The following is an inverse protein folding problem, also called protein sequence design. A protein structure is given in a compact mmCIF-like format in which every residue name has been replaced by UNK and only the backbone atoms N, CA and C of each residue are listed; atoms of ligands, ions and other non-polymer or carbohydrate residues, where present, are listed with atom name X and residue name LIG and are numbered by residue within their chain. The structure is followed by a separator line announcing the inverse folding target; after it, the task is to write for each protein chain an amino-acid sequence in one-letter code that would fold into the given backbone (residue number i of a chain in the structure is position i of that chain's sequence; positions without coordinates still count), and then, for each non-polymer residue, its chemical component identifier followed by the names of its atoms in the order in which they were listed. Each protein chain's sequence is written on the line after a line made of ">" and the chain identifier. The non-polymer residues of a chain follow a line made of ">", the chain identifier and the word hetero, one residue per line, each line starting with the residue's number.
data_IF_225696705772
#
_entry.id   IF_225696705772
#
_cell.length_a   1.000
_cell.length_b   1.000
_cell.length_c   1.000
_cell.angle_alpha   90.00
_cell.angle_beta   90.00
_cell.angle_gamma   90.00
#
_symmetry.space_group_name_H-M   'P 1'
#
loop_
_entity.id
_entity.type
_entity.pdbx_description
1 polymer ?
#
# COMPACT_ATOMS: atom_id res chain seq x y z
N UNK A 1 -31.67 -3.74 -29.87
CA UNK A 1 -30.62 -3.33 -30.40
C UNK A 1 -29.88 -4.22 -31.63
N UNK A 2 -30.15 -5.37 -31.55
CA UNK A 2 -29.36 -6.38 -32.69
C UNK A 2 -30.35 -5.79 -34.26
N UNK A 3 -31.88 -5.49 -34.16
CA UNK A 3 -32.59 -4.96 -35.54
C UNK A 3 -31.93 -3.81 -35.93
N UNK A 4 -31.79 -2.93 -35.23
CA UNK A 4 -30.62 -1.54 -35.92
C UNK A 4 -29.64 -2.12 -36.41
N UNK A 5 -28.88 -2.90 -35.88
CA UNK A 5 -27.43 -3.51 -36.52
C UNK A 5 -28.04 -3.90 -38.35
N UNK A 6 -28.85 -5.03 -38.05
CA UNK A 6 -29.46 -5.92 -39.50
C UNK A 6 -30.05 -4.96 -40.50
N UNK A 7 -30.69 -3.55 -39.87
CA UNK A 7 -31.12 -2.64 -40.69
C UNK A 7 -29.99 -1.50 -41.39
N UNK A 8 -28.82 -1.87 -40.91
CA UNK A 8 -27.59 -0.56 -41.61
C UNK A 8 -27.92 0.25 -40.26
N UNK A 9 -28.46 0.81 -39.90
CA UNK A 9 -28.53 2.14 -38.70
C UNK A 9 -27.85 2.39 -38.06
N UNK A 10 -27.13 0.87 -37.37
CA UNK A 10 -26.02 0.98 -36.64
C UNK A 10 -25.16 -0.08 -36.99
N UNK A 11 -23.37 0.13 -36.84
CA UNK A 11 -22.67 -0.57 -36.83
C UNK A 11 -21.82 -1.23 -36.03
N UNK A 12 -21.43 -2.57 -36.27
CA UNK A 12 -21.19 -3.24 -34.91
C UNK A 12 -19.80 -3.62 -35.57
N UNK A 13 -18.78 -3.93 -35.02
CA UNK A 13 -17.61 -4.44 -34.97
C UNK A 13 -17.59 -5.89 -33.87
N UNK A 14 -16.80 -6.65 -34.05
CA UNK A 14 -16.66 -8.04 -33.51
C UNK A 14 -15.11 -7.77 -33.07
N UNK A 15 -15.06 -7.85 -31.62
CA UNK A 15 -13.43 -7.82 -31.00
C UNK A 15 -12.78 -9.12 -30.91
N UNK A 16 -11.47 -9.03 -30.29
CA UNK A 16 -10.53 -10.63 -30.21
C UNK A 16 -11.59 -11.65 -29.52
N UNK A 17 -12.41 -10.88 -28.76
CA UNK A 17 -12.97 -11.93 -27.94
C UNK A 17 -14.34 -12.65 -27.86
N UNK A 18 -15.05 -12.02 -29.95
CA UNK A 18 -15.87 -12.28 -30.74
C UNK A 18 -17.07 -11.66 -29.91
N UNK A 19 -17.13 -10.82 -29.13
CA UNK A 19 -17.96 -9.48 -28.44
C UNK A 19 -18.62 -8.52 -29.24
N UNK A 20 -19.60 -8.20 -29.91
CA UNK A 20 -20.04 -6.86 -30.93
C UNK A 20 -19.92 -6.11 -29.62
N UNK A 21 -19.27 -5.21 -30.20
CA UNK A 21 -18.63 -3.85 -30.07
C UNK A 21 -19.48 -3.03 -30.74
N UNK A 22 -20.31 -1.95 -30.49
CA UNK A 22 -20.67 -0.56 -30.87
C UNK A 22 -20.13 0.65 -30.59
N UNK A 23 -19.80 1.62 -31.62
CA UNK A 23 -19.58 2.91 -31.19
C UNK A 23 -20.55 3.83 -30.60
N UNK A 24 -20.53 4.24 -29.42
CA UNK A 24 -20.94 5.73 -28.54
C UNK A 24 -21.61 6.66 -29.67
N UNK A 25 -20.50 7.28 -30.55
CA UNK A 25 -20.74 7.72 -31.18
C UNK A 25 -22.36 7.80 -32.26
N UNK A 26 -22.27 6.12 -32.39
CA UNK A 26 -23.54 5.46 -33.64
C UNK A 26 -24.86 5.57 -32.75
N UNK A 27 -24.40 5.60 -31.15
CA UNK A 27 -25.63 4.96 -30.34
C UNK A 27 -25.88 6.72 -30.24
N UNK A 28 -25.38 7.60 -29.73
CA UNK A 28 -26.24 8.98 -29.71
C UNK A 28 -26.72 9.52 -30.41
N UNK A 29 -26.13 8.95 -32.02
CA UNK A 29 -26.47 9.68 -33.58
C UNK A 29 -28.08 9.30 -33.75
N UNK A 30 -28.36 7.83 -33.40
CA UNK A 30 -29.66 7.05 -33.68
C UNK A 30 -30.49 6.83 -32.56
N UNK A 31 -30.06 7.20 -30.93
CA UNK A 31 -30.98 6.81 -29.97
C UNK A 31 -30.83 8.76 -29.53
N UNK A 32 -29.75 9.11 -29.21
CA UNK A 32 -29.40 10.78 -28.95
C UNK A 32 -29.05 10.50 -27.90
N UNK A 33 -29.65 11.45 -26.78
CA UNK A 33 -28.43 11.76 -25.64
C UNK A 33 -29.33 10.60 -24.61
N UNK A 34 -28.48 9.74 -23.62
CA UNK A 34 -29.50 8.83 -22.53
C UNK A 34 -29.94 10.15 -21.63
N UNK A 35 -31.18 10.00 -21.70
CA UNK A 35 -32.45 10.14 -20.85
C UNK A 35 -32.47 9.60 -19.28
N UNK A 36 -31.72 10.11 -18.57
CA UNK A 36 -31.67 10.28 -17.12
C UNK A 36 -33.12 9.77 -16.66
N UNK A 37 -33.86 8.59 -16.03
CA UNK A 37 -34.97 8.85 -15.20
C UNK A 37 -35.35 10.05 -14.43
N UNK A 38 -33.74 10.77 -13.67
CA UNK A 38 -34.04 12.28 -13.26
C UNK A 38 -33.95 13.31 -13.92
N UNK A 39 -33.93 13.06 -15.17
CA UNK A 39 -33.82 14.19 -16.02
C UNK A 39 -35.08 14.35 -17.63
N UNK A 40 -36.19 15.34 -17.10
CA UNK A 40 -37.04 15.40 -17.81
C UNK A 40 -36.66 15.76 -19.39
N UNK A 41 -37.61 15.05 -20.45
CA UNK A 41 -37.29 15.44 -21.75
C UNK A 41 -37.36 16.72 -22.05
N UNK A 42 -36.60 17.31 -22.67
CA UNK A 42 -36.41 18.94 -23.07
C UNK A 42 -37.11 18.46 -24.31
N UNK A 43 -38.33 18.62 -24.35
CA UNK A 43 -39.21 18.89 -25.59
C UNK A 43 -39.00 20.50 -25.44
N UNK A 44 -39.29 21.18 -26.61
CA UNK A 44 -38.86 22.67 -26.83
C UNK A 44 -40.39 23.31 -26.74
N UNK A 45 -41.28 22.09 -25.87
CA UNK A 45 -42.94 22.85 -26.04
C UNK A 45 -43.43 22.29 -24.98
N UNK A 46 -43.11 22.21 -23.67
CA UNK A 46 -43.99 22.15 -22.47
C UNK A 46 -43.68 23.10 -21.28
N UNK A 47 -43.36 23.85 -21.51
CA UNK A 47 -42.57 25.03 -20.53
C UNK A 47 -44.15 25.83 -19.26
N UNK A 48 -45.12 24.53 -19.42
CA UNK A 48 -46.58 25.15 -18.58
C UNK A 48 -46.99 24.04 -17.53
N UNK A 49 -46.43 22.87 -17.41
CA UNK A 49 -46.77 22.00 -16.77
C UNK A 49 -45.47 22.25 -15.22
N UNK A 50 -44.95 22.82 -14.57
CA UNK A 50 -44.05 21.96 -13.79
C UNK A 50 -43.76 23.40 -13.02
N UNK A 51 -44.97 23.54 -12.34
CA UNK A 51 -45.10 24.36 -10.91
C UNK A 51 -45.61 23.03 -9.78
N UNK A 52 -45.60 22.05 -10.27
CA UNK A 52 -45.71 20.92 -8.91
C UNK A 52 -44.71 20.89 -7.97
N UNK A 53 -43.62 21.40 -7.70
CA UNK A 53 -43.03 21.39 -6.38
C UNK A 53 -43.30 20.42 -5.90
N UNK A 54 -42.76 19.14 -5.96
CA UNK A 54 -42.75 17.90 -4.99
C UNK A 54 -42.02 18.04 -4.06
N UNK A 55 -41.92 18.79 -2.54
CA UNK A 55 -41.04 18.84 -1.73
C UNK A 55 -40.86 17.37 -1.55
N UNK A 56 -40.26 16.92 -1.74
CA UNK A 56 -39.44 15.53 -0.95
C UNK A 56 -39.09 16.05 0.37
N UNK A 57 -39.70 15.57 1.45
CA UNK A 57 -39.54 14.91 2.76
C UNK A 57 -38.70 14.01 2.82
N UNK A 58 -37.11 14.32 3.22
CA UNK A 58 -36.19 12.89 3.30
C UNK A 58 -36.80 12.15 4.40
N UNK A 59 -37.45 11.09 3.85
CA UNK A 59 -37.38 9.79 4.57
C UNK A 59 -36.42 9.57 6.08
N UNK A 60 -37.07 9.33 6.98
CA UNK A 60 -36.10 9.33 7.92
C UNK A 60 -34.70 8.44 7.93
N UNK A 61 -35.19 7.44 7.00
CA UNK A 61 -34.50 6.31 7.11
C UNK A 61 -33.09 6.75 6.40
N UNK A 62 -33.15 8.09 5.20
CA UNK A 62 -31.92 8.47 4.45
C UNK A 62 -31.48 9.57 5.61
N UNK A 63 -31.91 10.32 6.76
CA UNK A 63 -31.56 10.78 7.53
C UNK A 63 -30.30 10.31 8.03
N UNK A 64 -30.79 9.31 8.99
CA UNK A 64 -29.91 8.14 9.74
C UNK A 64 -29.08 7.71 8.94
N UNK A 65 -28.97 7.26 7.48
CA UNK A 65 -28.05 6.82 6.69
C UNK A 65 -26.61 8.03 6.65
N UNK A 66 -27.43 9.11 6.55
CA UNK A 66 -26.32 10.44 6.45
C UNK A 66 -25.59 10.41 7.48
N UNK A 67 -26.77 10.29 8.42
CA UNK A 67 -25.84 10.66 10.16
C UNK A 67 -24.39 9.43 10.31
N UNK A 68 -24.83 8.09 10.17
CA UNK A 68 -24.22 6.81 9.94
C UNK A 68 -22.83 7.33 9.20
N UNK A 69 -22.98 7.82 7.99
CA UNK A 69 -22.00 8.08 7.05
C UNK A 69 -21.07 8.95 7.51
N UNK A 70 -21.71 10.37 7.92
CA UNK A 70 -20.85 11.31 8.80
C UNK A 70 -20.26 10.90 9.88
N UNK A 71 -20.62 10.04 10.73
CA UNK A 71 -19.83 9.53 11.92
C UNK A 71 -19.12 8.73 11.89
N UNK A 72 -19.24 7.68 10.39
CA UNK A 72 -18.11 7.13 10.30
C UNK A 72 -16.89 7.68 9.29
N UNK A 73 -17.06 8.59 8.28
CA UNK A 73 -16.30 9.41 7.95
C UNK A 73 -15.41 10.74 9.35
N UNK A 74 -16.09 10.63 10.39
CA UNK A 74 -15.33 11.47 11.46
C UNK A 74 -14.73 10.66 12.37
N UNK A 75 -14.66 9.17 12.44
CA UNK A 75 -13.50 8.52 12.72
C UNK A 75 -12.65 8.35 11.69
N UNK A 76 -12.77 7.98 10.85
CA UNK A 76 -11.77 7.48 9.88
C UNK A 76 -11.06 8.68 9.62
N UNK A 77 -11.55 9.80 9.66
CA UNK A 77 -10.38 11.59 9.73
C UNK A 77 -9.77 11.56 10.93
N UNK A 78 -10.23 11.16 12.29
CA UNK A 78 -9.57 11.14 13.79
C UNK A 78 -8.56 9.73 13.36
N UNK A 79 -8.72 8.75 13.15
CA UNK A 79 -7.73 7.38 12.93
C UNK A 79 -6.58 7.70 11.76
N UNK A 80 -6.74 8.64 10.71
CA UNK A 80 -5.84 9.35 9.75
C UNK A 80 -5.03 10.13 10.62
N UNK A 81 -5.82 11.04 11.40
CA UNK A 81 -4.99 12.34 12.32
C UNK A 81 -4.08 11.84 13.26
N UNK A 82 -4.01 10.81 14.02
CA UNK A 82 -4.02 9.57 14.53
C UNK A 82 -2.31 9.33 13.87
N UNK A 83 -2.85 8.70 12.81
CA UNK A 83 -1.50 8.04 11.77
C UNK A 83 -0.60 8.85 11.52
N UNK A 84 -0.69 10.32 10.83
CA UNK A 84 -0.47 11.29 10.53
C UNK A 84 0.62 11.40 11.68
N UNK A 85 -0.33 12.16 12.61
CA UNK A 85 0.85 12.05 13.99
C UNK A 85 1.79 11.26 14.22
N UNK A 86 1.89 10.05 14.57
CA UNK A 86 2.84 9.27 14.77
C UNK A 86 3.28 8.72 13.60
N UNK A 87 3.33 9.22 12.13
CA UNK A 87 3.87 9.38 11.00
C UNK A 87 4.96 10.06 11.50
N UNK A 88 4.47 11.49 11.95
CA UNK A 88 5.59 12.72 12.03
C UNK A 88 6.30 12.91 13.43
N UNK A 89 6.03 11.92 14.42
CA UNK A 89 6.62 11.48 15.36
C UNK A 89 8.09 10.81 14.85
N UNK A 90 7.72 9.90 14.54
CA UNK A 90 8.59 8.58 14.00
C UNK A 90 9.72 9.11 13.15
N UNK A 91 9.59 9.89 12.13
CA UNK A 91 10.43 10.65 11.50
C UNK A 91 11.25 12.18 12.27
N UNK A 92 10.78 12.36 13.43
CA UNK A 92 11.08 13.17 14.02
C UNK A 92 12.36 12.73 14.66
N UNK A 93 12.17 11.77 15.24
CA UNK A 93 12.70 10.51 15.76
C UNK A 93 14.15 10.00 14.92
N UNK A 94 13.64 9.72 13.87
CA UNK A 94 14.68 9.37 12.79
C UNK A 94 15.67 10.53 12.45
N UNK A 95 15.24 11.98 12.04
CA UNK A 95 16.44 13.01 11.70
C UNK A 95 16.95 12.75 13.40
N UNK A 96 16.69 12.95 14.27
CA UNK A 96 17.79 13.10 15.40
C UNK A 96 18.25 12.07 15.84
N UNK A 97 18.11 10.58 15.17
CA UNK A 97 19.48 10.08 15.29
C UNK A 97 20.23 9.85 14.08
N UNK A 98 19.85 10.09 12.74
CA UNK A 98 20.69 10.72 11.58
C UNK A 98 21.60 11.51 11.98
N UNK A 99 21.02 12.52 12.40
CA UNK A 99 21.53 13.83 13.03
C UNK A 99 23.20 13.76 14.57
N UNK A 100 22.70 12.37 15.18
CA UNK A 100 23.27 12.28 16.14
C UNK A 100 24.81 11.28 15.62
N UNK A 101 24.26 10.17 14.35
CA UNK A 101 24.62 9.62 13.58
C UNK A 101 25.93 10.27 12.87
N UNK A 102 25.02 11.70 12.19
CA UNK A 102 26.54 12.55 11.19
C UNK A 102 27.42 12.88 12.39
N UNK A 103 27.14 13.56 13.42
CA UNK A 103 27.68 14.39 14.72
C UNK A 103 28.75 13.42 15.14
N UNK A 104 28.47 12.15 15.11
CA UNK A 104 29.64 11.13 15.94
C UNK A 104 30.56 10.61 14.77
N UNK A 105 30.05 10.70 13.43
CA UNK A 105 31.37 10.66 11.84
C UNK A 105 31.84 11.39 11.71
N UNK A 106 31.95 12.85 12.33
CA UNK A 106 32.71 13.68 11.94
C UNK A 106 33.14 14.13 13.58
N UNK A 107 33.22 13.24 14.44
CA UNK A 107 34.00 13.59 15.79
C UNK A 107 35.07 12.11 15.60
N UNK A 108 34.66 11.34 15.05
CA UNK A 108 35.71 10.19 14.19
C UNK A 108 36.42 10.80 13.20
N UNK A 109 36.02 11.51 12.21
CA UNK A 109 36.81 11.65 10.98
C UNK A 109 37.85 12.82 11.95
N UNK A 110 37.72 13.51 12.55
CA UNK A 110 37.93 14.18 13.53
C UNK A 110 39.63 13.39 14.17
N UNK A 111 39.14 12.33 14.95
CA UNK A 111 39.80 11.86 15.14
C UNK A 111 41.18 11.14 14.34
N UNK A 112 40.44 10.64 13.90
CA UNK A 112 40.99 9.68 12.49
C UNK A 112 42.16 10.49 11.79
N UNK A 113 42.25 11.62 11.58
CA UNK A 113 43.01 12.68 10.97
C UNK A 113 43.69 13.18 11.84
N UNK A 114 43.98 13.29 13.18
CA UNK A 114 44.87 13.62 14.86
C UNK A 114 45.45 12.59 14.94
N UNK A 115 44.88 10.88 14.63
CA UNK A 115 45.68 10.28 14.67
C UNK A 115 46.48 9.60 13.59
N UNK A 116 45.95 9.74 12.52
CA UNK A 116 46.48 9.44 11.27
C UNK A 116 48.00 10.70 11.04
N UNK A 117 49.18 10.15 11.79
CA UNK A 117 50.19 10.67 11.49
C UNK A 117 50.57 10.66 9.93
N UNK A 118 51.01 12.41 9.80
CA UNK A 118 51.10 12.41 8.63
C UNK A 118 52.30 11.29 7.78
N UNK A 119 52.03 10.57 7.26
CA UNK A 119 52.55 9.34 6.35
C UNK A 119 54.04 9.90 5.48
N UNK A 120 54.90 10.26 5.07
CA UNK A 120 56.02 10.93 5.20
C UNK A 120 55.66 10.94 3.53
N UNK A 121 55.33 11.54 2.64
CA UNK A 121 55.34 11.66 1.29
C UNK A 121 56.77 11.27 0.71
N UNK A 122 56.72 9.69 0.23
CA UNK A 122 57.80 8.94 -0.01
C UNK A 122 58.22 10.03 -1.07
N UNK A 123 59.78 10.87 -1.13
CA UNK A 123 60.07 11.18 -1.88
C UNK A 123 60.19 10.37 -3.46
N UNK A 124 60.39 10.80 -4.51
CA UNK A 124 60.20 9.65 -5.70
C UNK A 124 61.67 8.71 -5.68
N UNK A 125 61.62 8.43 -5.45
CA UNK A 125 63.25 6.98 -5.41
C UNK A 125 63.56 6.80 -6.89
N UNK A 126 64.65 7.87 -6.88
CA UNK A 126 65.01 7.69 -8.49
C UNK A 126 65.81 6.23 -8.61
N UNK A 127 64.84 5.67 -9.93
CA UNK A 127 65.10 4.27 -10.33
C UNK A 127 66.54 3.62 -10.31
N UNK A 128 67.41 3.01 -9.96
CA UNK A 128 68.34 2.37 -9.90
C UNK A 128 67.83 0.96 -10.06
N UNK A 129 67.82 0.06 -11.00
CA UNK A 129 68.03 -1.27 -10.95
C UNK A 129 69.41 -1.77 -11.59
N UNK A 130 69.81 -2.97 -11.72
CA UNK A 130 69.27 -4.02 -11.42
C UNK A 130 70.25 -5.23 -9.89
N UNK A 131 70.01 -6.04 -9.92
CA UNK A 131 70.31 -7.57 -9.48
C UNK A 131 69.18 -8.73 -9.37
N UNK A 132 68.83 -9.13 -10.12
CA UNK A 132 68.41 -11.00 -9.60
C UNK A 132 69.12 -11.59 -8.59
N UNK A 133 68.31 -12.16 -7.97
CA UNK A 133 68.31 -13.45 -7.36
C UNK A 133 67.11 -14.07 -6.70
N UNK A 134 67.01 -15.09 -7.32
CA UNK A 134 66.25 -16.40 -7.23
C UNK A 134 66.42 -16.99 -6.08
N UNK A 135 65.45 -17.44 -5.10
CA UNK A 135 64.83 -18.57 -4.59
C UNK A 135 63.60 -18.85 -4.11
N UNK A 136 62.78 -19.98 -4.47
CA UNK A 136 61.74 -20.43 -3.88
C UNK A 136 62.28 -21.82 -2.95
N UNK A 137 61.43 -21.57 -1.99
CA UNK A 137 60.71 -23.22 -1.23
C UNK A 137 59.24 -22.53 -0.66
N UNK A 138 57.83 -22.82 -0.90
CA UNK A 138 57.64 -24.64 -0.88
C UNK A 138 57.00 -24.76 0.60
N UNK A 139 55.78 -24.75 0.68
CA UNK A 139 54.73 -25.71 1.61
C UNK A 139 54.81 -24.80 3.05
N UNK A 140 53.86 -25.06 3.58
CA UNK A 140 52.61 -26.00 3.87
C UNK A 140 50.87 -24.96 4.42
N UNK A 141 49.99 -25.14 3.87
CA UNK A 141 48.66 -25.28 4.75
C UNK A 141 48.37 -25.74 6.02
N UNK A 142 47.83 -25.41 6.70
CA UNK A 142 47.29 -26.47 7.86
C UNK A 142 45.42 -25.87 7.76
N UNK A 143 45.08 -26.75 7.49
CA UNK A 143 43.37 -26.97 7.87
C UNK A 143 43.71 -27.63 9.38
N UNK A 144 42.47 -26.82 10.39
CA UNK A 144 41.45 -28.54 10.76
C UNK A 144 40.31 -27.42 11.13
N UNK A 145 40.05 -28.30 10.39
CA UNK A 145 38.40 -29.65 10.92
C UNK A 145 37.90 -29.06 12.42
N UNK A 146 36.81 -28.85 12.11
CA UNK A 146 35.50 -29.39 12.31
C UNK A 146 35.06 -29.80 13.82
N UNK A 147 33.52 -29.24 14.08
CA UNK A 147 32.59 -29.61 14.94
C UNK A 147 32.34 -29.95 15.91
N UNK A 148 31.72 -30.37 16.89
CA UNK A 148 30.27 -29.23 17.58
C UNK A 148 30.38 -29.66 18.95
N UNK A 149 29.24 -28.37 19.48
CA UNK A 149 28.78 -29.15 20.56
C UNK A 149 27.74 -27.80 21.14
N UNK A 150 26.61 -27.58 21.33
CA UNK A 150 25.53 -27.35 21.96
C UNK A 150 24.08 -27.44 21.43
N UNK A 151 23.46 -28.43 22.03
CA UNK A 151 22.19 -28.64 21.82
C UNK A 151 21.52 -28.15 23.24
N UNK A 152 20.48 -27.97 23.44
CA UNK A 152 19.22 -27.52 24.98
C UNK A 152 18.97 -26.59 25.28
N UNK A 153 18.01 -25.85 25.26
CA UNK A 153 16.95 -26.53 25.24
C UNK A 153 15.51 -25.85 25.37
N UNK A 154 14.71 -26.80 25.32
CA UNK A 154 12.99 -26.49 24.69
C UNK A 154 12.31 -25.76 25.94
N UNK A 155 11.67 -25.09 25.85
CA UNK A 155 10.52 -24.48 26.89
C UNK A 155 9.01 -23.95 25.92
N UNK A 156 8.46 -24.70 25.20
CA UNK A 156 6.95 -24.61 25.25
C UNK A 156 6.39 -25.35 26.44
N UNK A 157 5.66 -24.50 27.20
CA UNK A 157 4.78 -24.77 28.58
C UNK A 157 3.54 -24.77 28.50
N UNK A 158 3.03 -26.67 28.11
CA UNK A 158 1.73 -26.87 28.31
C UNK A 158 1.25 -26.50 29.48
N UNK A 159 0.11 -26.35 30.05
CA UNK A 159 -0.91 -26.89 31.36
C UNK A 159 -2.38 -25.89 31.01
N UNK A 160 -3.09 -26.29 30.39
CA UNK A 160 -4.24 -27.17 30.72
C UNK A 160 -5.12 -26.40 32.17
N UNK A 161 -6.75 -26.12 31.59
CA UNK A 161 -7.71 -26.50 32.51
C UNK A 161 -9.13 -26.00 32.24
N UNK A 162 -9.99 -26.83 31.86
CA UNK A 162 -11.96 -26.26 32.12
C UNK A 162 -11.75 -26.23 33.19
N UNK A 163 -13.11 -25.90 33.61
CA UNK A 163 -14.24 -26.35 32.53
C UNK A 163 -15.68 -25.23 33.34
N UNK A 164 -17.14 -25.26 32.55
CA UNK A 164 -18.38 -24.76 32.85
C UNK A 164 -19.03 -23.73 32.91
N UNK A 165 -19.99 -23.41 31.73
CA UNK A 165 -21.30 -22.88 32.69
C UNK A 165 -22.31 -22.98 31.07
N UNK A 166 -23.32 -24.13 31.14
CA UNK A 166 -24.77 -24.18 31.53
C UNK A 166 -25.43 -23.28 31.05
N UNK A 167 -25.96 -23.05 30.17
CA UNK A 167 -27.05 -22.76 29.22
C UNK A 167 -28.34 -22.94 29.60
N UNK A 168 -29.32 -22.57 30.06
CA UNK A 168 -30.78 -22.75 30.65
C UNK A 168 -31.92 -23.24 29.81
N UNK A 169 -32.35 -24.13 29.76
CA UNK A 169 -33.60 -24.61 29.32
C UNK A 169 -34.45 -23.91 28.09
N UNK A 170 -34.96 -24.92 27.99
CA UNK A 170 -36.18 -25.13 27.06
C UNK A 170 -37.19 -26.52 27.04
N UNK A 171 -37.97 -25.99 27.80
CA UNK A 171 -39.19 -27.08 28.41
C UNK A 171 -39.99 -27.34 27.18
N UNK A 172 -39.88 -28.31 26.27
CA UNK A 172 -41.22 -29.00 25.88
C UNK A 172 -42.45 -29.55 26.69
N UNK A 173 -43.63 -29.41 27.04
CA UNK A 173 -44.27 -30.19 27.73
C UNK A 173 -45.37 -30.16 26.33
N UNK A 174 -45.39 -31.55 25.96
CA UNK A 174 -46.90 -31.77 25.02
C UNK A 174 -46.94 -32.97 24.64
N UNK A 175 -48.07 -33.80 25.88
CA UNK A 175 -48.75 -35.11 25.33
C UNK A 175 -49.93 -35.20 27.18
#
# INVERSE_FOLDING_TARGET
>A
MFRHIKDGRVSATVDRDGQKQIDVAELLRVFGELQSPVAEPKTVSDRTRLTHKSETVPSVAYQIELEKLRAQLELKAAELAMAKERISELKSREHQVVEEKNRLLTLIEQQSRLLAAPTPKAAPRKRTAPSATKVVPKVAAPKPKATPKKALLSAAKAVATKPASKAPARKRVGK
#
